data_IF_546943399173
#
_entry.id   IF_546943399173
#
_cell.length_a   1.000
_cell.length_b   1.000
_cell.length_c   1.000
_cell.angle_alpha   90.00
_cell.angle_beta   90.00
_cell.angle_gamma   90.00
#
_symmetry.space_group_name_H-M   'P 1'
#
loop_
_entity.id
_entity.type
_entity.pdbx_description
1 polymer ?
#
# COMPACT_ATOMS: atom_id res chain seq x y z
N UNK A 1 14.20 1.07 -3.05
CA UNK A 1 12.69 0.96 -3.48
C UNK A 1 11.98 1.59 -3.09
N UNK A 2 11.72 1.64 -1.45
CA UNK A 2 11.00 2.63 -0.55
C UNK A 2 11.22 4.00 -0.85
N UNK A 3 12.38 4.64 -1.23
CA UNK A 3 12.71 5.39 -1.60
C UNK A 3 12.77 6.22 -3.01
N UNK A 4 12.71 5.46 -3.87
CA UNK A 4 12.49 5.35 -5.25
C UNK A 4 10.66 5.60 -5.18
N UNK A 5 9.80 4.91 -4.44
CA UNK A 5 8.20 5.45 -4.31
C UNK A 5 7.89 6.45 -3.50
N UNK A 6 8.48 6.82 -2.72
CA UNK A 6 8.68 7.54 -1.80
C UNK A 6 8.65 9.01 -2.31
N UNK A 7 9.97 9.10 -3.52
CA UNK A 7 10.31 10.39 -4.26
C UNK A 7 9.42 10.53 -5.69
N UNK A 8 8.76 9.95 -6.02
CA UNK A 8 7.53 9.90 -6.91
C UNK A 8 6.27 10.34 -6.33
N UNK A 9 5.90 9.52 -5.37
CA UNK A 9 4.97 10.28 -4.37
C UNK A 9 4.94 11.91 -3.76
N UNK A 10 6.17 12.49 -3.69
CA UNK A 10 6.40 13.42 -3.17
C UNK A 10 6.22 14.64 -4.15
N UNK A 11 6.98 13.93 -5.51
CA UNK A 11 6.16 14.80 -6.83
C UNK A 11 5.08 15.31 -6.71
N UNK A 12 3.80 13.86 -6.91
CA UNK A 12 2.72 13.90 -6.86
C UNK A 12 1.99 15.09 -5.83
N UNK A 13 2.71 15.07 -4.90
CA UNK A 13 1.91 15.50 -3.06
C UNK A 13 2.28 17.26 -3.73
N UNK A 14 3.43 17.59 -4.11
CA UNK A 14 3.46 19.13 -4.91
C UNK A 14 2.46 19.49 -5.68
N UNK A 15 1.83 18.43 -6.76
CA UNK A 15 1.14 19.20 -7.66
C UNK A 15 -0.04 18.78 -7.11
N UNK A 16 -0.60 17.88 -6.77
CA UNK A 16 -1.87 18.27 -5.89
C UNK A 16 -2.08 18.91 -4.55
N UNK A 17 -0.67 19.85 -4.18
CA UNK A 17 -1.04 20.74 -3.25
C UNK A 17 -1.46 19.57 -1.87
N UNK A 18 -0.66 18.67 -1.60
CA UNK A 18 -0.68 17.45 -0.41
C UNK A 18 0.45 17.67 0.69
N UNK A 19 0.49 17.81 1.48
CA UNK A 19 1.37 17.54 2.62
C UNK A 19 1.65 15.97 2.55
N UNK A 20 2.89 15.94 1.89
CA UNK A 20 3.05 14.49 2.32
C UNK A 20 4.21 14.26 2.88
N UNK A 21 4.39 13.16 4.36
CA UNK A 21 5.50 12.55 5.19
C UNK A 21 5.58 11.22 5.29
N UNK A 22 7.12 10.90 5.27
CA UNK A 22 7.61 10.01 5.40
C UNK A 22 8.37 9.98 6.90
N UNK A 23 7.60 8.77 7.54
CA UNK A 23 8.76 8.88 9.24
C UNK A 23 8.95 7.22 9.31
N UNK A 24 10.53 6.91 9.05
CA UNK A 24 11.05 5.52 8.86
C UNK A 24 11.89 5.62 10.38
N UNK A 25 11.55 4.32 11.20
CA UNK A 25 11.93 3.95 12.65
C UNK A 25 12.70 2.86 12.07
N UNK A 26 13.21 2.06 11.06
CA UNK A 26 13.39 0.95 10.84
C UNK A 26 14.78 1.24 10.76
N UNK A 27 15.64 0.08 11.29
CA UNK A 27 17.37 -0.16 11.67
C UNK A 27 17.79 -0.71 10.38
N UNK A 28 19.09 -0.70 10.20
CA UNK A 28 19.53 -1.49 8.36
C UNK A 28 19.90 -2.80 9.23
N UNK A 29 18.52 -3.47 9.07
CA UNK A 29 18.38 -5.00 9.62
C UNK A 29 17.89 -5.76 8.05
N UNK A 30 17.99 -6.80 8.21
CA UNK A 30 17.32 -8.10 7.12
C UNK A 30 15.73 -7.87 7.68
N UNK A 31 14.72 -7.76 7.35
CA UNK A 31 13.41 -7.97 7.18
C UNK A 31 13.15 -9.13 6.79
N UNK A 32 12.11 -9.72 7.32
CA UNK A 32 11.29 -11.18 6.61
C UNK A 32 10.31 -10.81 6.03
N UNK A 33 10.45 -9.97 4.60
CA UNK A 33 9.22 -10.19 4.13
C UNK A 33 9.55 -10.34 2.44
N UNK A 34 9.43 -9.96 1.25
CA UNK A 34 9.30 -10.44 0.14
C UNK A 34 9.59 -8.70 -0.19
N UNK A 35 10.45 -7.78 -0.64
CA UNK A 35 10.75 -6.18 -0.76
C UNK A 35 9.22 -5.86 -2.19
N UNK A 36 9.32 -7.10 -2.80
CA UNK A 36 8.47 -6.59 -3.58
C UNK A 36 6.89 -6.70 -3.67
N UNK A 37 6.70 -7.66 -3.04
CA UNK A 37 5.62 -7.39 -1.60
C UNK A 37 5.03 -6.26 -1.47
N UNK A 38 5.73 -6.16 -0.55
CA UNK A 38 5.77 -4.60 0.59
C UNK A 38 5.75 -3.48 -0.19
N UNK A 39 6.36 -3.70 -1.44
CA UNK A 39 6.15 -2.12 -2.54
C UNK A 39 4.82 -2.31 -3.08
N UNK A 40 3.99 -3.42 -3.45
CA UNK A 40 2.84 -3.79 -3.87
C UNK A 40 1.71 -2.92 -3.06
N UNK A 41 1.95 -3.52 -1.57
CA UNK A 41 1.13 -3.00 -0.81
C UNK A 41 1.23 -1.67 -0.15
N UNK A 42 2.23 -1.15 -0.42
CA UNK A 42 2.39 0.58 -0.26
C UNK A 42 2.32 1.19 -1.42
N UNK A 43 2.24 0.77 -2.35
CA UNK A 43 1.77 1.70 -3.81
C UNK A 43 -0.02 1.31 -3.72
N UNK A 44 -0.24 0.30 -3.37
CA UNK A 44 -1.84 0.36 -3.19
C UNK A 44 -2.80 1.38 -2.37
N UNK A 45 -1.77 1.18 -1.07
CA UNK A 45 -2.40 1.98 -0.62
C UNK A 45 -2.19 3.36 -0.43
N UNK A 46 -0.86 3.81 -0.75
CA UNK A 46 -0.54 5.33 -1.50
C UNK A 46 -1.98 5.73 -2.17
N UNK A 47 -1.68 5.00 -3.26
CA UNK A 47 -2.59 5.04 -4.43
C UNK A 47 -4.46 5.72 -3.84
N UNK A 48 -4.56 4.53 -2.99
CA UNK A 48 -6.08 5.08 -2.33
C UNK A 48 -5.67 6.27 -1.74
N UNK A 49 -4.48 6.70 -0.98
CA UNK A 49 -4.58 7.89 -0.19
C UNK A 49 -4.99 9.21 -1.32
N UNK A 50 -3.58 8.62 -1.75
CA UNK A 50 -3.58 10.27 -3.29
C UNK A 50 -4.78 10.39 -4.23
N UNK A 51 -5.73 9.51 -3.76
CA UNK A 51 -7.17 8.95 -4.56
C UNK A 51 -8.63 10.02 -3.79
N UNK A 52 -8.41 9.96 -2.13
CA UNK A 52 -9.19 10.29 -1.71
C UNK A 52 -8.63 11.47 -0.75
N UNK A 53 -7.35 12.39 -1.03
CA UNK A 53 -6.90 13.48 -0.55
C UNK A 53 -7.23 14.56 -1.37
N UNK A 54 -7.58 15.36 -0.81
CA UNK A 54 -7.99 16.97 -1.87
C UNK A 54 -6.81 17.33 -1.48
N UNK A 55 -6.43 18.86 -2.41
CA UNK A 55 -5.49 19.88 -1.81
C UNK A 55 -5.35 20.21 -0.63
N UNK A 56 -4.58 21.00 0.22
CA UNK A 56 -4.59 21.31 1.31
C UNK A 56 -4.55 20.51 2.62
N UNK A 57 -5.02 18.87 2.39
CA UNK A 57 -4.95 17.60 3.19
C UNK A 57 -3.46 17.22 3.03
N UNK A 58 -3.24 16.34 3.91
CA UNK A 58 -2.29 15.74 4.48
C UNK A 58 -2.69 13.83 4.49
N UNK A 59 -1.09 13.36 3.74
CA UNK A 59 -0.80 11.97 4.02
C UNK A 59 0.36 12.24 4.52
N UNK A 60 0.79 10.97 5.60
CA UNK A 60 1.44 10.20 6.17
C UNK A 60 2.01 8.97 6.19
N UNK A 61 3.10 8.41 6.02
CA UNK A 61 3.37 7.10 5.87
C UNK A 61 4.52 6.73 6.89
N UNK A 62 3.91 6.02 8.04
CA UNK A 62 5.31 5.79 9.20
C UNK A 62 5.34 3.84 9.05
N UNK A 63 6.50 3.78 9.03
CA UNK A 63 7.22 2.46 8.66
C UNK A 63 8.17 2.53 10.21
N UNK A 64 7.84 0.82 10.90
CA UNK A 64 8.23 1.19 12.25
C UNK A 64 8.34 -0.43 12.71
N UNK A 65 9.08 -0.71 13.47
CA UNK A 65 8.99 -2.12 13.78
C UNK A 65 8.94 -2.36 15.39
N UNK A 66 7.86 -2.79 16.09
CA UNK A 66 7.20 -2.81 17.49
C UNK A 66 6.79 -4.51 17.47
N UNK A 67 7.48 -5.02 18.85
CA UNK A 67 7.00 -6.51 18.90
C UNK A 67 7.40 -6.96 18.20
N UNK A 68 8.57 -7.44 17.57
CA UNK A 68 8.31 -8.21 16.15
C UNK A 68 7.68 -8.47 15.49
N UNK A 69 7.08 -7.20 15.30
CA UNK A 69 5.94 -6.77 13.77
C UNK A 69 6.70 -5.72 13.06
N UNK A 70 6.75 -5.54 11.71
CA UNK A 70 7.22 -4.72 11.01
C UNK A 70 5.68 -4.05 10.85
N UNK A 71 6.02 -2.67 11.13
CA UNK A 71 4.12 -2.11 10.56
C UNK A 71 3.95 -1.15 10.17
N UNK A 72 3.66 -1.27 9.06
CA UNK A 72 3.71 -0.02 7.97
C UNK A 72 2.23 0.18 7.80
N UNK A 73 2.41 1.77 8.24
CA UNK A 73 1.06 2.50 8.19
C UNK A 73 0.66 3.86 7.05
N UNK A 74 -0.34 3.86 6.54
CA UNK A 74 -0.63 4.96 5.26
C UNK A 74 -2.03 5.80 6.13
N UNK A 75 -1.94 6.59 6.47
CA UNK A 75 -3.16 7.64 7.03
C UNK A 75 -3.17 9.11 6.23
N UNK A 76 -4.53 9.02 5.80
CA UNK A 76 -4.76 10.60 5.36
C UNK A 76 -5.62 11.33 5.77
N UNK A 77 -6.00 12.52 5.52
CA UNK A 77 -6.87 13.07 6.46
C UNK A 77 -7.93 14.00 5.16
N UNK A 78 -8.40 12.71 4.37
CA UNK A 78 -9.32 12.88 2.91
C UNK A 78 -10.38 12.25 3.51
N UNK A 79 -11.65 12.10 2.71
CA UNK A 79 -12.86 11.49 2.81
C UNK A 79 -13.33 10.70 4.10
N UNK A 80 -12.71 9.84 4.30
CA UNK A 80 -12.96 8.46 5.26
C UNK A 80 -13.55 7.78 4.61
N UNK A 81 -13.79 6.94 5.50
CA UNK A 81 -14.63 5.66 5.22
C UNK A 81 -15.77 5.72 6.21
N UNK A 82 -17.29 5.53 5.45
CA UNK A 82 -18.50 5.50 6.08
C UNK A 82 -18.62 4.17 6.94
N UNK A 83 -19.02 3.93 8.21
CA UNK A 83 -18.56 2.69 8.70
C UNK A 83 -19.84 1.61 8.37
N UNK A 84 -20.67 1.80 7.70
CA UNK A 84 -21.51 0.91 7.13
C UNK A 84 -20.67 0.38 5.81
N UNK A 85 -20.20 0.98 4.90
CA UNK A 85 -19.00 0.62 3.74
C UNK A 85 -17.52 -0.05 4.55
N UNK A 86 -16.79 0.08 5.58
CA UNK A 86 -15.67 -0.52 5.74
C UNK A 86 -15.49 -2.03 5.99
N UNK A 87 -16.64 -3.00 6.11
CA UNK A 87 -16.68 -4.15 6.20
C UNK A 87 -16.36 -4.72 4.77
N UNK A 88 -17.27 -3.68 4.11
CA UNK A 88 -16.56 -3.85 2.64
C UNK A 88 -15.53 -3.65 1.19
N UNK A 89 -14.68 -3.20 1.99
CA UNK A 89 -13.57 -2.38 1.08
C UNK A 89 -12.72 -3.26 0.23
N UNK A 90 -12.24 -4.37 1.63
CA UNK A 90 -11.59 -5.73 0.82
C UNK A 90 -12.14 -6.54 0.31
N UNK A 91 -13.53 -6.64 -0.50
CA UNK A 91 -14.33 -7.14 -1.23
C UNK A 91 -13.61 -6.82 -2.37
N UNK A 92 -13.03 -7.43 -3.82
CA UNK A 92 -13.12 -7.67 -5.18
C UNK A 92 -13.78 -6.84 -5.87
N UNK A 93 -13.78 -5.76 -6.65
CA UNK A 93 -14.60 -4.86 -7.31
C UNK A 93 -15.51 -3.89 -6.24
N UNK A 94 -15.10 -4.03 -5.40
CA UNK A 94 -16.15 -3.29 -4.43
C UNK A 94 -15.47 -1.51 -4.40
N UNK A 95 -16.33 -0.48 -4.63
CA UNK A 95 -15.95 0.83 -4.98
C UNK A 95 -17.69 1.32 -4.05
N UNK A 96 -16.95 2.71 -3.50
CA UNK A 96 -17.88 3.29 -2.39
C UNK A 96 -18.49 4.13 -3.20
N UNK A 97 -18.11 4.92 -4.62
CA UNK A 97 -18.41 5.91 -5.38
C UNK A 97 -17.67 4.92 -7.10
N UNK A 98 -18.76 5.74 -7.59
CA UNK A 98 -18.55 5.30 -8.86
C UNK A 98 -17.78 6.06 -10.34
N UNK A 99 -17.85 7.14 -9.39
CA UNK A 99 -16.88 8.79 -9.95
C UNK A 99 -15.78 8.98 -9.82
N UNK A 100 -14.99 8.08 -9.01
CA UNK A 100 -13.51 7.79 -8.94
C UNK A 100 -12.88 6.67 -9.79
N UNK A 101 -12.63 7.00 -10.98
CA UNK A 101 -12.09 5.56 -11.42
C UNK A 101 -11.11 4.85 -11.21
N UNK A 102 -11.26 3.49 -10.87
CA UNK A 102 -10.23 2.60 -10.11
C UNK A 102 -10.72 0.83 -10.27
N UNK A 103 -10.17 -0.01 -10.07
CA UNK A 103 -10.70 -1.71 -10.96
C UNK A 103 -11.40 -2.09 -9.22
N UNK A 104 -11.04 -1.59 -8.40
CA UNK A 104 -11.49 -2.22 -7.18
C UNK A 104 -10.72 -3.32 -6.24
N UNK A 105 -9.23 -3.09 -7.08
CA UNK A 105 -8.57 -4.79 -6.75
C UNK A 105 -7.80 -4.30 -5.88
N UNK A 106 -6.72 -3.18 -5.27
CA UNK A 106 -6.37 -2.64 -5.01
C UNK A 106 -6.26 -3.41 -3.42
N UNK A 107 -7.33 -2.67 -2.54
CA UNK A 107 -7.55 -3.33 -1.13
C UNK A 107 -7.43 -4.92 -0.96
N UNK A 108 -7.81 -5.72 -1.81
CA UNK A 108 -8.56 -6.81 -1.69
C UNK A 108 -7.01 -7.58 -2.29
N UNK A 109 -6.00 -6.88 -2.78
CA UNK A 109 -4.55 -7.19 -3.11
C UNK A 109 -3.96 -7.25 -2.08
N UNK A 110 -3.93 -6.26 -1.55
CA UNK A 110 -3.23 -6.08 -0.50
C UNK A 110 -3.44 -6.83 0.75
N UNK A 111 -4.98 -7.13 1.18
CA UNK A 111 -5.60 -7.80 1.93
C UNK A 111 -4.61 -9.39 1.79
N UNK A 112 -4.71 -10.01 0.65
CA UNK A 112 -3.76 -11.29 0.18
C UNK A 112 -2.90 -11.34 0.31
N UNK A 113 -1.92 -10.26 0.16
CA UNK A 113 -0.55 -10.17 -0.07
C UNK A 113 -0.18 -10.22 1.62
N UNK A 114 -0.62 -9.08 2.50
CA UNK A 114 -0.77 -9.22 4.11
C UNK A 114 -1.13 -10.87 4.74
N UNK A 115 -2.16 -11.66 4.28
CA UNK A 115 -2.53 -12.97 4.46
C UNK A 115 -1.27 -14.03 4.17
N UNK A 116 -0.95 -13.79 3.02
CA UNK A 116 0.62 -14.70 2.65
C UNK A 116 1.36 -14.53 3.33
N UNK A 117 1.59 -13.50 4.11
CA UNK A 117 2.91 -13.33 5.42
C UNK A 117 2.87 -13.56 6.31
N UNK A 118 1.64 -14.03 6.85
CA UNK A 118 0.61 -14.35 7.97
C UNK A 118 1.11 -12.94 8.97
N UNK A 119 0.05 -12.04 8.40
CA UNK A 119 0.25 -10.43 8.67
C UNK A 119 -1.43 -10.26 8.97
N UNK A 120 -1.79 -9.31 9.36
CA UNK A 120 -3.04 -8.51 9.05
C UNK A 120 -3.20 -7.25 9.03
N UNK A 121 -3.95 -6.73 8.23
CA UNK A 121 -4.76 -4.92 8.08
C UNK A 121 -5.50 -4.96 9.14
N UNK A 122 -5.70 -3.39 9.23
CA UNK A 122 -6.69 -3.20 10.10
C UNK A 122 -6.94 -1.81 9.51
N UNK A 123 -8.31 -1.24 9.65
CA UNK A 123 -8.69 -0.20 9.10
C UNK A 123 -9.00 1.07 10.61
N UNK A 124 -8.30 1.87 10.64
CA UNK A 124 -9.41 3.20 11.46
C UNK A 124 -9.90 4.56 10.59
N UNK A 125 -11.23 4.47 10.16
CA UNK A 125 -11.47 5.71 9.48
C UNK A 125 -12.74 6.46 10.25
N UNK A 126 -13.15 8.03 9.70
CA UNK A 126 -13.98 8.12 10.32
C UNK A 126 -14.57 9.36 9.17
N UNK A 127 -15.64 9.63 8.70
CA UNK A 127 -16.28 10.24 7.45
C UNK A 127 -15.90 11.09 7.62
N UNK A 128 -15.47 11.83 6.74
CA UNK A 128 -15.01 13.61 6.94
C UNK A 128 -13.88 13.65 7.30
N UNK A 129 -13.03 12.75 8.11
CA UNK A 129 -11.60 13.01 9.13
C UNK A 129 -10.39 12.25 8.33
N UNK A 130 -10.93 11.50 7.02
CA UNK A 130 -9.82 10.38 6.79
C UNK A 130 -9.69 9.18 7.05
N UNK A 131 -8.98 8.10 6.94
CA UNK A 131 -8.07 7.06 6.98
C UNK A 131 -6.72 6.54 7.26
N UNK A 132 -6.93 5.32 8.19
CA UNK A 132 -5.28 4.87 8.43
C UNK A 132 -5.65 3.57 8.64
N UNK A 133 -4.59 3.31 7.35
CA UNK A 133 -4.50 1.63 7.01
C UNK A 133 -3.00 1.20 7.72
N UNK A 134 -3.24 0.21 8.54
CA UNK A 134 -2.18 -0.46 9.46
C UNK A 134 -2.27 -1.53 9.11
N UNK A 135 -1.01 -2.34 8.62
CA UNK A 135 -0.34 -3.09 8.04
C UNK A 135 0.79 -3.81 9.22
N UNK A 136 0.35 -4.87 9.55
CA UNK A 136 1.28 -6.02 10.51
C UNK A 136 1.76 -6.85 9.63
N UNK A 137 3.20 -7.24 9.31
CA UNK A 137 3.93 -8.33 8.99
C UNK A 137 4.75 -8.94 10.63
N UNK A 138 4.87 -10.27 10.61
CA UNK A 138 5.24 -10.61 11.35
C UNK A 138 6.99 -10.98 11.30
N UNK A 139 7.76 -10.37 12.26
CA UNK A 139 9.39 -10.76 12.26
C UNK A 139 9.74 -11.51 12.66
N UNK A 140 9.50 -12.55 13.22
CA UNK A 140 9.80 -14.11 13.79
C UNK A 140 9.75 -15.28 12.60
N UNK A 141 10.85 -15.86 12.51
CA UNK A 141 11.44 -16.45 11.46
C UNK A 141 10.57 -17.34 11.61
N UNK A 142 10.26 -18.08 13.23
CA UNK A 142 9.00 -19.41 13.21
C UNK A 142 8.08 -19.05 13.34
N UNK A 143 7.25 -18.30 12.55
CA UNK A 143 5.84 -17.65 11.96
C UNK A 143 6.05 -18.25 10.52
N UNK A 144 7.17 -18.53 10.15
CA UNK A 144 7.17 -19.25 8.82
C UNK A 144 7.39 -20.40 8.50
N UNK A 145 6.64 -20.65 7.02
CA UNK A 145 7.89 -22.57 7.10
C UNK A 145 9.10 -22.51 6.41
N UNK A 146 9.79 -23.72 6.51
CA UNK A 146 10.90 -23.85 6.04
C UNK A 146 10.32 -23.11 3.87
N UNK A 147 9.37 -24.02 3.59
CA UNK A 147 9.11 -23.60 2.14
C UNK A 147 8.69 -22.47 1.92
N UNK A 148 8.25 -21.49 3.08
CA UNK A 148 8.07 -20.21 2.68
C UNK A 148 9.03 -19.49 2.60
N UNK A 149 10.12 -19.64 3.26
CA UNK A 149 12.08 -18.89 3.22
C UNK A 149 12.19 -19.11 1.74
N UNK A 150 12.58 -17.82 1.18
CA UNK A 150 13.34 -17.85 0.35
C UNK A 150 14.64 -18.43 0.68
N UNK A 151 15.18 -19.36 -0.09
CA UNK A 151 16.50 -19.64 -0.35
C UNK A 151 17.12 -19.27 -1.54
N UNK A 152 18.27 -18.68 -1.48
CA UNK A 152 19.26 -17.87 -2.23
C UNK A 152 19.16 -18.45 -3.90
N UNK A 153 18.86 -19.97 -3.49
CA UNK A 153 19.01 -20.54 -5.15
C UNK A 153 18.15 -20.40 -5.64
N UNK A 154 16.29 -20.19 -5.46
CA UNK A 154 15.32 -20.81 -6.46
C UNK A 154 14.29 -19.68 -6.41
N UNK A 155 15.24 -18.57 -6.49
CA UNK A 155 14.59 -16.64 -7.11
C UNK A 155 14.85 -16.91 -8.85
N UNK A 156 15.11 -17.72 -9.49
CA UNK A 156 15.23 -18.01 -10.39
C UNK A 156 14.37 -18.31 -11.94
N UNK A 157 12.87 -19.06 -11.16
CA UNK A 157 12.34 -19.99 -12.32
C UNK A 157 10.65 -19.63 -11.89
N UNK A 158 10.58 -19.46 -10.65
CA UNK A 158 8.99 -19.12 -10.55
C UNK A 158 8.50 -17.74 -9.83
N UNK A 159 9.68 -16.56 -9.95
CA UNK A 159 9.28 -15.47 -9.16
C UNK A 159 8.84 -14.61 -10.77
N UNK A 160 8.99 -14.98 -12.51
CA UNK A 160 9.07 -14.27 -13.23
C UNK A 160 7.21 -14.54 -13.36
N UNK A 161 6.55 -15.20 -13.17
CA UNK A 161 5.02 -15.53 -13.69
C UNK A 161 4.22 -14.48 -12.80
N UNK A 162 4.53 -14.38 -11.10
CA UNK A 162 3.97 -13.34 -10.78
C UNK A 162 4.12 -11.99 -10.82
N UNK A 163 5.82 -11.39 -10.67
CA UNK A 163 6.11 -10.37 -10.98
C UNK A 163 5.89 -9.86 -12.13
N UNK A 164 5.21 -10.29 -13.57
CA UNK A 164 4.75 -9.26 -15.09
C UNK A 164 3.25 -9.03 -14.74
N UNK A 165 2.27 -9.79 -14.28
CA UNK A 165 0.80 -9.19 -14.13
C UNK A 165 0.71 -8.56 -13.12
N UNK A 166 1.94 -8.22 -12.00
CA UNK A 166 1.28 -7.63 -10.86
C UNK A 166 1.84 -5.99 -11.34
N UNK A 167 2.92 -6.42 -11.95
CA UNK A 167 3.62 -4.61 -12.92
C UNK A 167 1.92 -4.47 -13.78
N UNK A 168 2.12 -4.88 -15.24
CA UNK A 168 1.22 -4.16 -15.55
C UNK A 168 -0.45 -3.91 -14.91
N UNK A 169 -0.74 -4.83 -13.97
CA UNK A 169 -2.13 -3.85 -13.41
C UNK A 169 -1.40 -2.34 -12.34
N UNK A 170 -0.79 -2.86 -12.37
CA UNK A 170 -0.41 -1.78 -11.43
C UNK A 170 0.11 -0.26 -12.24
N UNK A 171 1.41 -0.35 -13.41
CA UNK A 171 1.17 0.29 -14.82
C UNK A 171 -0.48 1.34 -14.94
N UNK A 172 -1.72 0.50 -15.18
CA UNK A 172 -2.35 0.86 -15.84
C UNK A 172 -3.13 1.64 -15.02
N UNK A 173 -2.89 1.71 -13.56
CA UNK A 173 -3.33 2.95 -13.06
C UNK A 173 -3.03 3.87 -13.14
N UNK A 174 -1.43 4.11 -13.23
CA UNK A 174 -0.63 4.98 -12.57
C UNK A 174 -0.63 6.05 -14.30
N UNK A 175 -0.79 5.00 -15.12
CA UNK A 175 -0.06 5.85 -16.41
C UNK A 175 -1.71 6.69 -16.91
N UNK A 176 -2.80 6.64 -15.65
CA UNK A 176 -3.95 7.60 -15.90
C UNK A 176 -3.63 8.74 -15.48
N UNK A 177 -2.96 8.68 -14.02
CA UNK A 177 -2.43 9.47 -13.17
C UNK A 177 -1.71 10.34 -14.27
N UNK A 178 -0.86 9.77 -14.45
CA UNK A 178 0.00 10.67 -15.73
C UNK A 178 -0.44 11.42 -16.66
N UNK A 179 -0.99 10.86 -17.06
CA UNK A 179 -1.75 11.65 -18.64
C UNK A 179 -2.77 12.43 -18.44
N UNK A 180 -3.30 12.86 -16.99
CA UNK A 180 -4.10 14.31 -16.54
C UNK A 180 -3.51 14.86 -16.28
N UNK A 181 -1.62 14.59 -15.84
CA UNK A 181 -1.38 16.11 -15.63
C UNK A 181 -0.67 16.38 -16.44
N UNK A 182 -0.83 15.77 -17.85
CA UNK A 182 0.04 16.91 -19.04
C UNK A 182 -1.30 17.55 -19.55
N UNK A 183 -2.22 17.38 -19.80
CA UNK A 183 -3.48 17.93 -20.39
C UNK A 183 -3.89 19.64 -19.50
N UNK A 184 -3.01 19.62 -18.23
CA UNK A 184 -3.81 20.71 -17.88
C UNK A 184 -2.67 22.27 -18.15
#
# INVERSE_FOLDING_TARGET
LIQDNFLFYDKLARHKKITYTLHSELEDKEELFDPNYLELIVNNLLSNAFKYTESGQSITVTLKEENNWLVLQVSDTGIGIPINKQGKIFERFYQIESEHVGSGIGLSLVQRLVELHHGRIELDSEEGKGSTFSVYLPQDINTYKPSELASNDTLNEEGQVYSTNSKEMYFIDTEKVENETIEG
#
